data_IF_815401975712
#
_entry.id   IF_815401975712
#
_cell.length_a   1.000
_cell.length_b   1.000
_cell.length_c   1.000
_cell.angle_alpha   90.00
_cell.angle_beta   90.00
_cell.angle_gamma   90.00
#
_symmetry.space_group_name_H-M   'P 1'
#
loop_
_entity.id
_entity.type
_entity.pdbx_description
1 polymer ?
#
# COMPACT_ATOMS: atom_id res chain seq x y z
N UNK A 1 -31.30 -1.03 -14.43
CA UNK A 1 -30.45 -0.23 -14.89
C UNK A 1 -29.58 0.56 -14.78
N UNK A 2 -28.31 0.21 -14.32
CA UNK A 2 -27.62 1.24 -14.48
C UNK A 2 -25.98 1.00 -15.36
N UNK A 3 -26.18 1.32 -16.48
CA UNK A 3 -25.37 0.98 -17.22
C UNK A 3 -24.55 2.78 -16.83
N UNK A 4 -22.87 2.82 -17.42
CA UNK A 4 -22.06 4.11 -17.16
C UNK A 4 -23.21 5.02 -17.69
N UNK A 5 -23.06 6.03 -16.77
CA UNK A 5 -23.24 7.18 -17.37
C UNK A 5 -22.56 7.89 -18.62
N UNK A 6 -23.34 8.52 -19.48
CA UNK A 6 -22.62 8.76 -20.67
C UNK A 6 -21.37 9.71 -20.63
N UNK A 7 -21.09 10.33 -19.48
CA UNK A 7 -20.14 11.39 -19.47
C UNK A 7 -19.30 10.34 -18.27
N UNK A 8 -18.17 10.73 -18.48
CA UNK A 8 -16.53 10.03 -17.30
C UNK A 8 -16.90 11.45 -15.94
N UNK A 9 -17.67 12.82 -16.39
CA UNK A 9 -17.97 13.66 -15.57
C UNK A 9 -18.61 13.39 -14.46
N UNK A 10 -20.05 13.09 -14.78
CA UNK A 10 -20.99 12.39 -13.88
C UNK A 10 -20.59 10.86 -13.14
N UNK A 11 -19.79 10.32 -13.64
CA UNK A 11 -19.37 9.16 -12.66
C UNK A 11 -18.45 9.27 -11.93
N UNK A 12 -17.70 10.07 -11.83
CA UNK A 12 -16.33 10.86 -10.65
C UNK A 12 -17.27 12.04 -9.83
N UNK A 13 -18.51 12.49 -9.87
CA UNK A 13 -19.17 12.79 -9.11
C UNK A 13 -20.06 12.41 -8.30
N UNK A 14 -20.83 11.12 -9.29
CA UNK A 14 -21.16 10.30 -8.06
C UNK A 14 -20.16 9.36 -6.92
N UNK A 15 -19.46 8.91 -7.92
CA UNK A 15 -18.15 8.79 -7.07
C UNK A 15 -17.99 9.16 -5.71
N UNK A 16 -17.48 10.58 -5.81
CA UNK A 16 -16.91 11.50 -5.07
C UNK A 16 -18.17 11.59 -3.68
N UNK A 17 -19.40 12.07 -4.44
CA UNK A 17 -20.46 11.69 -3.23
C UNK A 17 -20.62 10.45 -2.41
N UNK A 18 -20.50 9.32 -2.78
CA UNK A 18 -20.67 8.27 -2.19
C UNK A 18 -19.07 8.19 -1.00
N UNK A 19 -18.04 8.28 -1.87
CA UNK A 19 -17.28 8.65 -1.16
C UNK A 19 -17.12 9.36 0.51
N UNK A 20 -17.45 10.66 0.01
CA UNK A 20 -17.90 11.80 1.18
C UNK A 20 -19.10 10.86 1.77
N UNK A 21 -19.95 10.51 1.45
CA UNK A 21 -21.08 9.88 2.35
C UNK A 21 -20.02 8.53 2.96
N UNK A 22 -19.28 7.76 2.66
CA UNK A 22 -18.65 6.61 3.32
C UNK A 22 -17.84 7.41 4.30
N UNK A 23 -17.42 8.27 4.32
CA UNK A 23 -16.67 8.94 5.68
C UNK A 23 -17.22 9.97 6.52
N UNK A 24 -18.45 10.79 6.06
CA UNK A 24 -18.82 11.84 6.53
C UNK A 24 -19.86 11.21 7.76
N UNK A 25 -20.82 10.32 7.40
CA UNK A 25 -21.99 9.39 8.15
C UNK A 25 -20.82 8.66 9.35
N UNK A 26 -19.83 7.43 9.00
CA UNK A 26 -19.33 7.09 10.40
C UNK A 26 -18.40 8.29 11.12
N UNK A 27 -18.15 9.33 10.40
CA UNK A 27 -17.65 10.50 11.32
C UNK A 27 -18.42 11.17 12.23
N UNK A 28 -19.44 11.71 11.33
CA UNK A 28 -20.66 11.84 12.42
C UNK A 28 -20.89 11.27 13.19
N UNK A 29 -20.93 9.28 13.53
CA UNK A 29 -21.33 9.28 14.26
C UNK A 29 -20.46 8.75 15.60
N UNK A 30 -18.93 8.65 15.08
CA UNK A 30 -17.98 9.57 16.12
C UNK A 30 -18.51 10.18 17.35
N UNK A 31 -18.87 11.29 16.30
CA UNK A 31 -19.00 12.37 17.38
C UNK A 31 -20.19 12.21 18.38
N UNK A 32 -21.48 12.12 17.76
CA UNK A 32 -22.79 11.90 18.09
C UNK A 32 -23.12 10.46 19.02
N UNK A 33 -22.82 10.00 18.67
CA UNK A 33 -23.11 8.18 19.44
C UNK A 33 -21.93 8.60 20.34
N UNK A 34 -22.50 7.33 21.28
CA UNK A 34 -21.96 6.29 22.39
C UNK A 34 -21.22 5.11 21.75
N UNK A 35 -20.06 4.81 22.31
CA UNK A 35 -19.27 3.59 21.44
C UNK A 35 -19.70 2.39 21.72
N UNK A 36 -20.74 1.86 22.21
CA UNK A 36 -21.77 1.01 22.36
C UNK A 36 -23.09 1.34 21.68
N UNK A 37 -23.05 2.44 20.65
CA UNK A 37 -24.63 2.41 19.74
C UNK A 37 -24.84 1.57 19.04
N UNK A 38 -25.92 0.84 18.73
CA UNK A 38 -26.36 0.31 17.63
C UNK A 38 -26.40 0.59 16.10
N UNK A 39 -25.96 2.00 16.43
CA UNK A 39 -26.31 2.58 15.02
C UNK A 39 -25.01 2.58 14.25
N UNK A 40 -23.88 2.58 15.32
CA UNK A 40 -22.01 2.27 14.38
C UNK A 40 -22.58 0.74 13.75
N UNK A 41 -23.49 -0.39 14.40
CA UNK A 41 -22.99 -1.76 13.92
C UNK A 41 -24.04 -1.61 12.74
N UNK A 42 -25.10 -0.79 12.67
CA UNK A 42 -26.01 -0.46 11.07
C UNK A 42 -24.92 0.06 10.18
N UNK A 43 -24.55 1.00 10.70
CA UNK A 43 -23.39 1.68 9.91
C UNK A 43 -22.46 0.44 8.48
N UNK A 44 -21.99 -0.37 8.95
CA UNK A 44 -21.25 -1.49 8.16
C UNK A 44 -21.87 -1.98 7.51
N UNK A 45 -23.29 -2.39 7.43
CA UNK A 45 -23.94 -3.12 6.30
C UNK A 45 -24.03 -1.91 5.44
N UNK A 46 -24.20 -0.96 5.76
CA UNK A 46 -24.65 0.27 4.79
C UNK A 46 -23.88 0.78 4.14
N UNK A 47 -22.62 0.69 4.54
CA UNK A 47 -21.38 1.10 3.77
C UNK A 47 -20.89 -0.53 2.70
N UNK A 48 -20.96 -1.81 3.38
CA UNK A 48 -20.81 -2.99 2.06
C UNK A 48 -21.54 -2.52 1.07
N UNK A 49 -23.19 -2.54 1.18
CA UNK A 49 -23.82 -2.53 0.62
C UNK A 49 -23.35 -1.27 -0.60
N UNK A 50 -23.23 -0.19 -0.18
CA UNK A 50 -22.72 1.10 -1.08
C UNK A 50 -21.56 0.93 -1.39
N UNK A 51 -20.31 0.27 -1.03
CA UNK A 51 -19.14 -0.18 -1.90
C UNK A 51 -19.35 -1.29 -3.11
N UNK A 52 -20.55 -2.35 -2.64
CA UNK A 52 -20.97 -3.59 -4.06
C UNK A 52 -21.54 -2.99 -4.70
N UNK A 53 -22.05 -1.74 -4.79
CA UNK A 53 -22.99 -0.78 -5.48
C UNK A 53 -22.11 -0.50 -6.87
N UNK A 54 -20.86 0.08 -6.39
CA UNK A 54 -19.83 0.50 -7.77
C UNK A 54 -18.99 -1.00 -8.29
N UNK A 55 -18.65 -2.10 -7.10
CA UNK A 55 -18.25 -3.13 -7.91
C UNK A 55 -19.08 -3.88 -9.05
N UNK A 56 -20.19 -4.09 -8.99
CA UNK A 56 -20.91 -4.19 -9.85
C UNK A 56 -20.88 -3.54 -11.56
N UNK A 57 -20.72 -2.55 -11.36
CA UNK A 57 -21.04 -2.19 -13.09
C UNK A 57 -19.22 -1.28 -13.13
N UNK A 58 -18.53 -0.92 -12.66
CA UNK A 58 -17.03 -0.52 -12.55
C UNK A 58 -16.46 -1.79 -12.39
N UNK A 59 -16.55 -2.67 -11.76
CA UNK A 59 -15.60 -4.25 -11.43
C UNK A 59 -15.51 -4.73 -12.81
N UNK A 60 -15.60 -4.60 -13.66
CA UNK A 60 -15.76 -5.09 -15.01
C UNK A 60 -15.58 -4.33 -15.86
N UNK A 61 -15.46 -3.43 -15.62
CA UNK A 61 -14.48 -2.24 -16.40
C UNK A 61 -13.37 -2.29 -16.96
N UNK A 62 -12.17 -3.06 -15.87
CA UNK A 62 -10.66 -3.46 -16.37
C UNK A 62 -9.84 -2.10 -15.86
N UNK A 63 -10.70 -1.16 -15.91
CA UNK A 63 -9.95 0.10 -15.95
C UNK A 63 -9.11 0.25 -14.70
N UNK A 64 -7.78 0.80 -14.34
CA UNK A 64 -6.81 0.67 -13.24
C UNK A 64 -7.33 1.89 -12.70
N UNK A 65 -8.01 2.78 -13.01
CA UNK A 65 -7.94 4.25 -12.26
C UNK A 65 -9.85 3.69 -11.57
N UNK A 66 -10.76 3.14 -12.07
CA UNK A 66 -11.55 2.77 -11.40
C UNK A 66 -11.52 1.72 -10.44
N UNK A 67 -10.33 0.74 -10.71
CA UNK A 67 -9.92 -0.11 -9.69
C UNK A 67 -9.76 0.83 -8.30
N UNK A 68 -8.72 1.45 -8.17
CA UNK A 68 -7.82 2.43 -7.48
C UNK A 68 -9.14 3.08 -6.81
N UNK A 69 -10.40 3.65 -7.57
CA UNK A 69 -11.41 4.60 -6.39
C UNK A 69 -12.21 3.46 -5.51
N UNK A 70 -12.80 2.49 -6.79
CA UNK A 70 -13.89 1.36 -5.33
C UNK A 70 -12.31 0.71 -4.31
N UNK A 71 -11.71 0.33 -4.77
CA UNK A 71 -10.56 0.19 -3.31
C UNK A 71 -10.73 0.79 -2.58
N UNK A 72 -10.57 2.62 -2.16
CA UNK A 72 -10.84 2.96 -1.53
C UNK A 72 -12.10 3.03 -0.88
N UNK A 73 -13.44 2.61 -1.42
CA UNK A 73 -14.34 2.72 -0.53
C UNK A 73 -14.27 1.08 0.51
N UNK A 74 -13.46 0.79 -0.08
CA UNK A 74 -13.04 -0.98 0.59
C UNK A 74 -12.95 -0.98 1.51
N UNK A 75 -11.69 0.35 1.30
CA UNK A 75 -10.70 0.66 2.78
C UNK A 75 -11.36 1.68 3.56
N UNK A 76 -12.13 2.46 3.37
CA UNK A 76 -13.42 3.29 4.51
C UNK A 76 -14.28 2.33 4.69
N UNK A 77 -14.47 1.48 4.20
CA UNK A 77 -15.45 0.43 4.92
C UNK A 77 -14.38 -0.27 6.33
N UNK A 78 -13.22 -0.67 6.24
CA UNK A 78 -12.45 -1.62 6.74
C UNK A 78 -12.19 -0.29 8.12
N UNK A 79 -11.66 0.49 7.48
CA UNK A 79 -11.02 1.44 8.77
C UNK A 79 -12.39 2.15 9.06
N UNK A 80 -13.57 2.25 9.04
CA UNK A 80 -15.08 2.72 9.75
C UNK A 80 -14.97 1.73 10.58
N UNK A 81 -15.09 0.18 10.44
CA UNK A 81 -15.29 -0.82 11.16
C UNK A 81 -13.75 -0.98 12.11
N UNK A 82 -13.12 -0.26 12.23
CA UNK A 82 -11.75 -0.64 13.15
C UNK A 82 -12.26 0.84 14.44
N UNK A 83 -12.81 1.63 13.54
CA UNK A 83 -12.59 3.21 14.53
C UNK A 83 -14.51 3.07 14.82
N UNK A 84 -15.34 2.63 14.53
CA UNK A 84 -16.45 2.52 15.08
C UNK A 84 -16.53 1.31 15.95
N UNK A 85 -16.39 0.14 15.55
CA UNK A 85 -16.72 -1.45 16.59
C UNK A 85 -15.28 -1.79 16.79
N UNK A 86 -14.37 -2.03 16.40
CA UNK A 86 -13.09 -2.88 16.89
C UNK A 86 -12.20 -2.40 17.90
N UNK A 87 -11.77 -0.78 17.80
CA UNK A 87 -11.19 0.42 18.30
C UNK A 87 -12.33 1.49 18.75
N UNK A 88 -13.29 1.69 19.23
CA UNK A 88 -14.14 2.59 19.13
C UNK A 88 -13.56 4.14 19.38
N UNK A 89 -13.43 4.78 18.70
CA UNK A 89 -13.55 5.79 19.26
C UNK A 89 -14.71 6.67 19.80
N UNK A 90 -14.18 8.03 20.51
CA UNK A 90 -15.59 8.77 20.41
C UNK A 90 -14.80 10.43 20.87
N UNK A 91 -15.87 11.29 20.79
CA UNK A 91 -15.49 12.75 21.04
C UNK A 91 -14.43 12.94 21.44
N UNK A 92 -14.74 12.69 23.16
CA UNK A 92 -13.47 13.17 23.78
C UNK A 92 -11.95 12.95 23.31
N UNK A 93 -11.87 11.44 22.57
CA UNK A 93 -10.49 10.86 21.86
C UNK A 93 -10.28 11.69 20.63
N UNK A 94 -10.93 12.59 20.16
CA UNK A 94 -10.55 13.42 19.05
C UNK A 94 -10.14 14.85 19.60
N UNK A 95 -11.08 15.22 20.69
CA UNK A 95 -10.84 16.79 21.20
C UNK A 95 -9.70 17.02 22.53
N UNK A 96 -9.55 15.59 22.80
CA UNK A 96 -8.56 15.62 23.48
C UNK A 96 -7.16 15.96 23.15
N UNK A 97 -6.75 15.62 21.81
CA UNK A 97 -5.42 16.41 21.11
C UNK A 97 -5.38 17.06 21.13
N UNK A 98 -5.98 18.76 20.66
CA UNK A 98 -5.85 19.99 20.71
C UNK A 98 -6.57 21.01 21.35
N UNK A 99 -6.65 21.87 22.03
CA UNK A 99 -7.55 22.72 22.75
C UNK A 99 -8.03 23.57 21.77
N UNK A 100 -8.01 23.68 20.39
CA UNK A 100 -8.67 24.26 19.33
C UNK A 100 -9.69 23.95 19.04
N UNK A 101 -10.69 22.26 19.37
CA UNK A 101 -11.37 21.78 18.39
C UNK A 101 -12.99 21.84 19.43
N UNK A 102 -13.51 23.20 19.16
CA UNK A 102 -14.93 24.18 19.58
C UNK A 102 -15.88 23.24 19.14
N UNK A 103 -15.79 23.72 17.47
CA UNK A 103 -17.21 23.57 17.24
C UNK A 103 -17.15 22.30 16.10
N UNK A 104 -18.49 21.53 16.25
CA UNK A 104 -18.90 20.64 15.37
C UNK A 104 -18.46 20.37 13.89
N UNK A 105 -18.16 21.59 13.73
CA UNK A 105 -17.82 21.45 12.17
C UNK A 105 -15.70 20.41 12.00
N UNK A 106 -15.02 21.48 13.09
CA UNK A 106 -14.06 20.87 13.40
C UNK A 106 -13.90 19.55 14.02
N UNK A 107 -14.60 19.31 14.72
CA UNK A 107 -14.87 17.76 15.53
C UNK A 107 -15.01 17.12 13.81
N UNK A 108 -16.01 17.46 13.31
CA UNK A 108 -16.37 16.44 11.98
C UNK A 108 -15.21 16.28 10.78
N UNK A 109 -14.58 17.10 10.65
CA UNK A 109 -13.38 17.61 10.12
C UNK A 109 -12.26 16.28 10.42
N UNK A 110 -12.04 16.41 11.78
CA UNK A 110 -10.91 15.86 12.30
C UNK A 110 -11.04 14.23 12.79
N UNK A 111 -12.30 13.69 12.73
CA UNK A 111 -13.24 12.64 12.53
C UNK A 111 -12.39 11.74 11.60
N UNK A 112 -13.12 12.99 9.86
CA UNK A 112 -13.22 12.49 8.81
C UNK A 112 -11.64 12.24 8.74
N UNK A 113 -11.01 13.18 9.00
CA UNK A 113 -8.89 12.96 8.83
C UNK A 113 -8.98 10.96 9.26
N UNK A 114 -9.39 10.98 10.79
CA UNK A 114 -9.09 9.49 11.27
C UNK A 114 -9.47 8.67 10.31
N UNK A 115 -10.53 8.59 9.65
CA UNK A 115 -11.29 7.69 8.61
C UNK A 115 -10.58 8.16 7.10
N UNK A 116 -10.02 8.63 6.60
CA UNK A 116 -9.39 8.93 5.52
C UNK A 116 -8.05 8.41 5.59
N UNK A 117 -7.12 8.95 6.58
CA UNK A 117 -5.87 8.90 6.93
C UNK A 117 -5.85 7.84 7.64
N UNK A 118 -5.73 6.23 6.98
CA UNK A 118 -5.59 5.13 8.01
C UNK A 118 -4.04 4.68 8.56
N UNK A 119 -3.03 6.14 8.12
CA UNK A 119 -1.71 5.67 9.25
C UNK A 119 -1.70 6.39 10.12
N UNK A 120 -3.13 7.60 10.27
CA UNK A 120 -2.90 8.88 11.53
C UNK A 120 -1.86 9.38 11.30
N UNK A 121 -1.39 9.90 10.97
CA UNK A 121 0.14 10.41 10.79
C UNK A 121 0.00 11.89 11.63
N UNK A 122 0.90 11.94 12.86
CA UNK A 122 0.93 12.81 14.26
C UNK A 122 -0.29 12.83 14.81
N UNK A 123 -0.55 11.70 14.91
CA UNK A 123 -1.61 11.23 16.14
C UNK A 123 -1.12 10.49 17.08
N UNK A 124 -2.07 10.20 18.50
CA UNK A 124 -1.23 9.25 19.12
C UNK A 124 -1.30 7.97 18.55
N UNK A 125 -2.28 7.86 17.60
CA UNK A 125 -2.84 6.36 17.09
C UNK A 125 -1.69 5.68 15.70
N UNK A 126 -1.27 6.76 15.46
CA UNK A 126 -0.13 6.90 14.51
C UNK A 126 0.89 5.32 14.37
N UNK A 127 0.44 4.06 13.13
CA UNK A 127 0.74 3.39 12.53
C UNK A 127 2.84 3.32 13.06
N UNK A 128 2.74 1.98 13.62
CA UNK A 128 4.62 1.76 13.89
C UNK A 128 5.30 2.01 12.67
N UNK A 129 6.56 2.81 12.76
CA UNK A 129 7.31 2.96 11.68
C UNK A 129 6.93 3.16 10.26
N UNK A 130 6.02 4.65 10.58
CA UNK A 130 5.94 5.55 9.95
C UNK A 130 7.41 6.22 9.11
N UNK A 131 7.56 6.19 7.88
CA UNK A 131 8.82 6.30 7.07
C UNK A 131 9.00 8.53 7.92
N UNK A 132 10.32 8.81 8.39
CA UNK A 132 10.51 9.93 8.73
C UNK A 132 10.65 10.76 7.33
N UNK A 133 10.48 11.99 7.47
CA UNK A 133 10.96 13.07 6.27
C UNK A 133 12.21 12.79 5.41
N UNK A 134 12.43 12.68 4.55
CA UNK A 134 13.77 12.52 3.87
C UNK A 134 14.95 13.35 4.11
N UNK A 135 16.29 12.49 4.26
CA UNK A 135 17.45 13.23 4.60
C UNK A 135 17.39 14.88 4.45
N UNK A 136 17.73 14.93 2.93
CA UNK A 136 17.07 15.87 1.93
C UNK A 136 16.89 17.38 2.93
N UNK A 137 15.47 17.14 3.92
CA UNK A 137 15.39 18.48 4.25
C UNK A 137 16.14 18.64 5.77
N UNK A 138 16.65 17.68 6.55
CA UNK A 138 17.32 18.02 7.82
C UNK A 138 18.78 18.33 6.93
N UNK A 139 19.36 17.95 6.36
CA UNK A 139 20.41 18.69 5.63
C UNK A 139 20.60 20.09 5.09
N UNK A 140 19.20 20.61 5.20
CA UNK A 140 18.98 21.71 4.90
C UNK A 140 18.61 23.02 6.02
N UNK A 141 18.78 22.26 7.31
CA UNK A 141 18.12 22.67 8.63
C UNK A 141 16.82 22.57 8.44
N UNK A 142 15.70 22.13 8.36
CA UNK A 142 14.82 21.79 8.72
C UNK A 142 14.28 20.69 9.25
N UNK A 143 13.69 20.80 10.25
CA UNK A 143 12.88 19.28 10.76
C UNK A 143 11.80 19.63 10.47
N UNK A 144 10.95 20.67 9.56
CA UNK A 144 9.52 19.78 8.83
C UNK A 144 9.78 20.69 7.70
N UNK A 145 9.38 20.31 6.96
CA UNK A 145 9.50 20.72 5.19
C UNK A 145 8.75 22.14 5.29
N UNK A 146 9.13 23.16 4.73
CA UNK A 146 8.83 24.68 4.55
C UNK A 146 7.51 24.00 3.13
N UNK A 147 6.40 24.85 3.32
CA UNK A 147 5.28 24.65 1.97
C UNK A 147 5.94 24.87 0.50
N UNK A 148 6.51 25.46 0.21
CA UNK A 148 7.43 25.55 -1.11
C UNK A 148 7.82 24.80 -2.30
N UNK A 149 9.15 24.32 -0.60
CA UNK A 149 9.83 23.84 -1.28
C UNK A 149 9.28 21.94 -0.94
N UNK A 150 8.46 21.83 -0.20
CA UNK A 150 7.78 20.05 -0.36
C UNK A 150 7.08 20.13 -1.46
N UNK A 151 5.64 21.45 -2.05
CA UNK A 151 5.02 21.10 -3.33
C UNK A 151 6.54 21.11 -4.46
N UNK A 152 7.70 21.98 -4.41
CA UNK A 152 8.02 21.66 -5.60
C UNK A 152 9.53 20.23 -5.75
N UNK A 153 9.51 19.64 -4.43
CA UNK A 153 9.98 18.36 -4.58
C UNK A 153 8.75 17.22 -4.81
N UNK A 154 7.54 17.28 -4.21
CA UNK A 154 6.47 16.51 -5.36
C UNK A 154 6.37 16.91 -6.27
N UNK A 155 6.47 17.98 -6.78
CA UNK A 155 5.98 17.98 -8.35
C UNK A 155 6.93 17.44 -9.27
N UNK A 156 8.19 17.82 -9.13
CA UNK A 156 9.56 17.05 -9.47
C UNK A 156 9.58 15.86 -9.87
N UNK A 157 9.17 15.14 -8.27
CA UNK A 157 9.17 13.30 -8.43
C UNK A 157 7.59 12.96 -9.38
N UNK A 158 7.01 13.84 -8.95
CA UNK A 158 5.38 13.20 -9.62
C UNK A 158 5.52 13.50 -11.32
N UNK A 159 6.58 14.67 -12.27
CA UNK A 159 6.68 14.33 -13.11
C UNK A 159 7.41 13.66 -13.71
N UNK A 160 8.48 13.36 -13.05
CA UNK A 160 9.23 11.79 -13.23
C UNK A 160 8.56 10.75 -12.96
N UNK A 161 7.42 10.33 -12.13
CA UNK A 161 6.76 9.18 -11.91
C UNK A 161 5.99 9.10 -13.68
N UNK A 162 5.30 10.49 -13.36
CA UNK A 162 4.85 9.84 -15.14
C UNK A 162 5.21 9.31 -16.09
N UNK A 163 6.91 10.05 -16.25
CA UNK A 163 7.63 9.76 -17.49
C UNK A 163 7.60 8.09 -17.34
N UNK A 164 7.73 7.59 -15.93
CA UNK A 164 8.39 6.13 -15.61
C UNK A 164 7.20 5.38 -16.17
N UNK A 165 6.34 5.74 -15.63
CA UNK A 165 4.55 4.90 -16.04
C UNK A 165 4.81 4.99 -17.40
N UNK A 166 4.82 6.14 -18.10
CA UNK A 166 4.70 6.12 -19.54
C UNK A 166 5.50 4.92 -20.20
N UNK A 167 6.60 4.80 -19.69
CA UNK A 167 7.71 4.13 -20.33
C UNK A 167 7.13 2.49 -20.36
N UNK A 168 6.66 2.24 -18.73
CA UNK A 168 6.03 0.98 -18.54
C UNK A 168 4.99 0.49 -19.09
N UNK A 169 3.66 1.26 -19.29
CA UNK A 169 2.23 1.40 -20.10
C UNK A 169 2.64 1.12 -20.97
N UNK A 170 3.78 2.07 -22.25
CA UNK A 170 4.31 1.33 -23.07
C UNK A 170 4.47 -0.14 -23.90
N UNK A 171 5.88 -0.20 -22.62
CA UNK A 171 6.64 -1.65 -22.92
C UNK A 171 5.41 -3.01 -22.30
N UNK A 172 4.72 -2.78 -21.86
CA UNK A 172 3.01 -3.53 -21.26
C UNK A 172 2.33 -3.73 -22.55
N UNK A 173 1.95 -2.76 -23.07
CA UNK A 173 0.92 -2.78 -24.01
C UNK A 173 1.78 -3.34 -25.49
N UNK A 174 3.40 -3.15 -25.44
CA UNK A 174 4.30 -3.84 -26.77
C UNK A 174 3.87 -5.37 -26.23
N UNK A 175 4.23 -5.92 -25.06
CA UNK A 175 4.41 -7.35 -24.72
C UNK A 175 3.15 -8.03 -24.95
N UNK A 176 1.91 -7.18 -24.40
CA UNK A 176 0.69 -7.45 -24.70
C UNK A 176 0.05 -7.78 -26.24
N UNK A 177 0.54 -7.12 -27.02
CA UNK A 177 0.34 -7.34 -28.55
C UNK A 177 1.41 -8.52 -28.83
N UNK A 178 2.59 -8.41 -28.67
CA UNK A 178 3.31 -9.66 -28.70
C UNK A 178 2.51 -10.96 -28.57
N UNK A 179 1.93 -11.19 -27.32
CA UNK A 179 1.14 -12.13 -26.84
C UNK A 179 -0.12 -12.31 -27.63
N UNK A 180 -1.12 -11.52 -27.90
CA UNK A 180 -1.75 -11.72 -28.97
C UNK A 180 -1.74 -12.11 -30.15
N UNK A 181 -0.59 -12.31 -30.88
CA UNK A 181 -0.57 -12.69 -31.99
C UNK A 181 0.16 -14.06 -32.03
N UNK A 182 0.62 -14.34 -30.41
CA UNK A 182 0.66 -15.94 -30.24
C UNK A 182 -0.33 -16.97 -29.76
N UNK A 183 -0.12 -17.82 -29.72
CA UNK A 183 -1.25 -19.00 -29.69
C UNK A 183 -2.44 -18.40 -27.90
N UNK A 184 -3.00 -18.70 -27.82
CA UNK A 184 -3.44 -18.12 -26.28
C UNK A 184 -3.20 -18.74 -25.62
N UNK A 185 -2.22 -18.23 -24.60
CA UNK A 185 -1.39 -18.30 -23.68
C UNK A 185 -2.01 -19.71 -22.74
N UNK A 186 -1.26 -20.52 -22.45
CA UNK A 186 -1.74 -21.72 -21.41
C UNK A 186 -1.77 -21.00 -19.61
N UNK A 187 -3.07 -21.13 -19.83
CA UNK A 187 -3.47 -20.73 -18.51
C UNK A 187 -3.41 -21.01 -17.02
N UNK A 188 -2.02 -22.24 -17.44
CA UNK A 188 -1.70 -22.81 -15.98
C UNK A 188 -0.24 -21.84 -16.12
N UNK A 189 0.39 -21.94 -14.65
CA UNK A 189 1.59 -21.67 -14.57
C UNK A 189 2.54 -22.68 -14.94
N UNK A 190 3.40 -22.67 -16.05
CA UNK A 190 4.56 -23.56 -16.04
C UNK A 190 5.55 -23.64 -14.66
N UNK A 191 5.53 -24.42 -13.81
CA UNK A 191 6.58 -24.47 -13.04
C UNK A 191 8.12 -24.71 -13.42
N UNK A 192 8.23 -25.51 -14.64
CA UNK A 192 9.31 -26.46 -15.03
C UNK A 192 9.44 -25.40 -16.05
N UNK A 193 10.27 -24.86 -15.55
CA UNK A 193 11.25 -24.06 -16.77
C UNK A 193 12.75 -23.90 -16.68
N UNK A 194 13.89 -23.70 -17.19
CA UNK A 194 14.76 -23.39 -18.06
C UNK A 194 15.07 -22.42 -16.62
N UNK A 195 16.33 -22.55 -16.55
CA UNK A 195 16.59 -21.19 -15.39
C UNK A 195 16.88 -20.20 -15.97
N UNK A 196 17.18 -19.76 -17.16
CA UNK A 196 17.35 -18.31 -17.63
C UNK A 196 16.06 -17.65 -17.55
N UNK A 197 14.70 -18.54 -18.15
CA UNK A 197 13.12 -17.93 -17.41
C UNK A 197 12.80 -17.71 -16.56
N UNK A 198 13.07 -18.88 -15.39
CA UNK A 198 12.95 -18.01 -13.87
C UNK A 198 13.72 -16.92 -13.51
N UNK A 199 15.07 -16.76 -14.32
CA UNK A 199 15.44 -15.37 -13.61
C UNK A 199 14.51 -13.90 -14.28
N UNK A 200 14.37 -14.81 -15.82
CA UNK A 200 13.60 -13.39 -16.13
C UNK A 200 12.01 -13.41 -15.58
N UNK A 201 11.34 -14.69 -15.32
CA UNK A 201 9.63 -14.38 -14.53
C UNK A 201 10.95 -13.43 -12.48
N UNK A 202 11.68 -13.63 -12.35
CA UNK A 202 11.94 -13.07 -10.80
C UNK A 202 12.23 -11.79 -11.48
N UNK A 203 12.81 -11.08 -12.16
CA UNK A 203 13.64 -9.80 -12.41
C UNK A 203 11.95 -9.01 -12.65
N UNK A 204 11.41 -9.84 -13.56
CA UNK A 204 9.74 -9.05 -14.08
C UNK A 204 9.39 -9.04 -12.64
N UNK A 205 9.13 -9.70 -12.04
CA UNK A 205 8.36 -9.92 -10.38
C UNK A 205 8.75 -8.96 -9.40
N UNK A 206 10.17 -8.63 -9.45
CA UNK A 206 10.96 -7.42 -8.81
C UNK A 206 10.78 -5.93 -9.21
N UNK A 207 10.63 -5.80 -10.55
CA UNK A 207 10.47 -4.64 -11.04
C UNK A 207 9.01 -4.71 -10.56
N UNK A 208 8.13 -5.33 -11.25
CA UNK A 208 6.46 -4.95 -10.66
C UNK A 208 6.44 -4.41 -9.34
N UNK A 209 7.10 -5.08 -8.28
CA UNK A 209 7.22 -4.80 -6.81
C UNK A 209 7.74 -3.39 -6.25
N UNK A 210 9.08 -3.06 -6.92
CA UNK A 210 9.84 -2.22 -6.54
C UNK A 210 10.07 -0.69 -7.43
N UNK A 211 9.53 -1.26 -8.65
CA UNK A 211 8.94 -0.40 -9.18
C UNK A 211 7.78 0.08 -9.50
N UNK A 212 7.02 -0.68 -10.53
CA UNK A 212 5.85 -0.23 -11.18
C UNK A 212 4.66 0.08 -10.10
N UNK A 213 4.17 -0.66 -8.73
CA UNK A 213 3.13 -1.20 -7.68
C UNK A 213 4.20 0.09 -6.93
N UNK A 214 4.80 0.15 -6.60
CA UNK A 214 5.78 1.27 -5.90
C UNK A 214 5.43 2.54 -6.85
N UNK A 215 5.86 3.05 -7.30
CA UNK A 215 5.24 4.28 -8.36
C UNK A 215 3.82 4.70 -8.45
N UNK A 216 3.53 3.80 -8.81
CA UNK A 216 1.83 3.85 -8.63
C UNK A 216 1.38 4.34 -7.92
N UNK A 217 1.52 3.54 -6.54
CA UNK A 217 1.22 4.01 -5.37
C UNK A 217 1.46 5.19 -4.49
N UNK A 218 2.35 5.24 -4.66
CA UNK A 218 3.58 6.80 -4.49
C UNK A 218 3.08 7.98 -5.18
N UNK A 219 2.56 7.56 -6.84
CA UNK A 219 2.22 8.92 -7.67
C UNK A 219 0.98 9.13 -6.88
N UNK A 220 -0.40 8.84 -7.01
CA UNK A 220 -1.44 8.93 -6.10
C UNK A 220 -1.14 9.86 -5.26
N UNK A 221 -0.08 9.10 -4.02
CA UNK A 221 -0.25 9.78 -2.32
C UNK A 221 0.45 11.06 -3.00
N UNK A 222 1.27 10.80 -3.52
CA UNK A 222 1.72 12.59 -4.32
C UNK A 222 1.39 13.46 -4.25
N UNK A 223 0.51 13.13 -5.69
CA UNK A 223 -0.65 13.95 -6.07
C UNK A 223 -2.08 14.80 -5.23
N UNK A 224 -2.27 13.96 -4.35
CA UNK A 224 -2.69 14.15 -2.70
C UNK A 224 -2.24 14.99 -1.74
N UNK A 225 -0.80 14.69 -1.39
CA UNK A 225 -0.36 15.70 -0.79
C UNK A 225 0.03 17.10 -1.45
N UNK A 226 0.09 17.35 -2.79
CA UNK A 226 0.79 18.19 -3.54
C UNK A 226 -0.92 19.10 -3.13
N UNK A 227 -2.25 18.20 -3.60
CA UNK A 227 -3.67 19.31 -3.61
C UNK A 227 -3.63 19.66 -1.91
N UNK A 228 -3.63 19.04 -1.26
CA UNK A 228 -4.22 19.53 -0.14
C UNK A 228 -3.25 20.35 0.85
N UNK A 229 -2.16 20.47 0.79
CA UNK A 229 -0.93 21.42 0.92
C UNK A 229 -0.75 22.33 0.12
N UNK A 230 -1.25 22.13 -1.17
CA UNK A 230 -1.27 22.86 -1.97
C UNK A 230 -2.52 24.32 -1.80
N UNK A 231 -3.42 23.83 -1.21
CA UNK A 231 -4.57 24.63 -0.77
C UNK A 231 -4.72 25.06 0.85
N UNK A 232 -3.38 24.31 1.67
CA UNK A 232 -3.42 24.76 3.22
C UNK A 232 -4.26 24.34 3.95
N UNK A 233 -4.89 22.80 3.36
CA UNK A 233 -5.69 22.00 4.68
C UNK A 233 -5.20 21.34 5.44
N UNK A 234 -3.56 20.99 4.52
CA UNK A 234 -2.56 20.07 5.70
C UNK A 234 -1.66 20.08 5.62
N UNK A 235 -0.64 20.61 6.76
CA UNK A 235 0.70 20.83 6.66
C UNK A 235 1.87 19.75 5.88
N UNK A 236 3.25 20.04 5.47
CA UNK A 236 3.68 19.06 4.86
C UNK A 236 4.56 18.60 6.05
N UNK A 237 4.15 18.41 7.05
CA UNK A 237 4.49 17.18 8.10
C UNK A 237 3.24 16.28 7.96
N UNK A 238 2.32 16.12 7.82
CA UNK A 238 1.21 15.22 7.62
C UNK A 238 1.61 14.32 6.68
N UNK A 239 2.12 14.52 5.45
CA UNK A 239 2.78 13.83 4.69
C UNK A 239 4.11 13.46 3.93
N UNK A 240 4.37 12.24 5.34
CA UNK A 240 5.82 11.70 5.57
C UNK A 240 5.67 10.62 3.97
N UNK A 241 7.04 10.20 3.76
CA UNK A 241 6.95 9.38 2.56
C UNK A 241 5.99 7.89 2.38
N UNK A 242 4.76 7.46 1.75
CA UNK A 242 4.22 6.43 1.12
C UNK A 242 5.42 5.40 2.01
N UNK A 243 6.45 5.04 0.98
CA UNK A 243 7.36 3.61 1.25
C UNK A 243 8.60 4.33 2.04
N UNK A 244 9.04 3.49 2.81
CA UNK A 244 10.57 3.88 3.29
C UNK A 244 11.33 3.11 2.86
N UNK A 245 12.67 3.03 2.90
CA UNK A 245 13.95 2.77 1.92
C UNK A 245 13.84 1.29 1.84
N UNK A 246 14.47 1.14 0.30
CA UNK A 246 14.76 -0.36 -0.03
C UNK A 246 15.56 -1.49 0.56
N UNK A 247 16.21 -0.23 0.88
CA UNK A 247 17.73 -0.88 1.41
C UNK A 247 17.49 -1.97 3.05
N UNK A 248 16.70 -1.64 3.59
CA UNK A 248 15.35 -1.89 4.88
C UNK A 248 14.70 -3.50 4.54
N UNK A 249 14.50 -3.22 3.37
CA UNK A 249 13.82 -4.67 3.20
C UNK A 249 14.41 -5.88 3.47
N UNK A 250 15.16 -6.15 4.53
CA UNK A 250 16.59 -7.36 4.14
C UNK A 250 15.63 -8.09 5.23
N UNK A 251 14.63 -8.21 5.51
CA UNK A 251 13.74 -9.38 6.12
C UNK A 251 12.04 -9.31 4.83
N UNK A 252 11.20 -10.56 5.39
CA UNK A 252 9.97 -9.97 4.78
C UNK A 252 9.12 -9.28 5.95
N UNK A 253 9.15 -9.41 7.19
CA UNK A 253 8.81 -8.42 8.00
C UNK A 253 9.05 -7.30 7.83
N UNK A 254 10.51 -6.65 7.63
CA UNK A 254 10.87 -5.26 7.24
C UNK A 254 10.21 -4.86 5.91
N UNK A 255 10.27 -5.71 4.93
CA UNK A 255 9.73 -5.61 3.52
C UNK A 255 7.90 -4.87 3.31
N UNK A 256 7.33 -5.48 4.65
CA UNK A 256 6.03 -5.31 5.14
C UNK A 256 5.21 -4.26 6.07
N UNK A 257 6.82 -4.09 6.79
CA UNK A 257 6.57 -3.36 8.02
C UNK A 257 7.75 -1.94 7.94
N UNK A 258 8.39 -1.53 7.28
CA UNK A 258 9.28 -0.69 7.16
C UNK A 258 9.43 0.04 5.65
N UNK A 259 9.66 -0.81 4.37
CA UNK A 259 9.58 -0.36 3.42
C UNK A 259 8.13 -0.03 2.44
N UNK A 260 7.22 -0.98 2.61
CA UNK A 260 5.87 -1.10 1.94
C UNK A 260 5.06 -0.13 3.07
N UNK A 261 3.82 0.45 1.98
CA UNK A 261 3.36 1.75 2.31
C UNK A 261 2.53 1.54 3.74
N UNK A 262 2.47 0.64 4.05
CA UNK A 262 1.44 0.49 5.61
C UNK A 262 -0.23 1.07 5.39
N UNK A 263 -0.77 1.55 4.36
CA UNK A 263 -1.81 2.32 4.27
C UNK A 263 -3.02 1.10 4.93
N UNK A 264 -2.76 -0.16 4.69
CA UNK A 264 -3.79 -1.10 5.04
C UNK A 264 -3.48 -1.91 6.87
N UNK A 265 -2.16 -1.34 7.42
CA UNK A 265 -1.59 -1.73 8.30
C UNK A 265 -2.83 -2.13 9.75
N UNK A 266 -3.24 -0.53 10.08
CA UNK A 266 -4.32 -0.32 10.67
C UNK A 266 -5.51 -1.71 10.86
N UNK A 267 -6.39 -1.19 10.24
CA UNK A 267 -7.62 -1.63 9.55
C UNK A 267 -6.97 -3.51 9.90
N UNK A 268 -6.36 -3.78 9.44
CA UNK A 268 -5.88 -5.41 9.43
C UNK A 268 -5.22 -5.99 10.81
N UNK A 269 -4.42 -5.18 11.45
CA UNK A 269 -4.08 -5.59 13.09
C UNK A 269 -5.23 -5.15 13.80
N UNK A 270 -6.03 -4.45 13.72
CA UNK A 270 -7.40 -4.19 14.28
C UNK A 270 -8.18 -5.51 14.40
N UNK A 271 -8.09 -6.16 12.68
CA UNK A 271 -9.38 -7.47 12.58
C UNK A 271 -8.47 -8.40 13.19
N UNK A 272 -6.83 -8.59 13.10
CA UNK A 272 -6.21 -9.75 13.64
C UNK A 272 -6.38 -9.50 15.25
N UNK A 273 -6.13 -8.11 16.03
CA UNK A 273 -5.89 -8.07 17.38
C UNK A 273 -7.36 -8.56 18.13
N UNK A 274 -8.74 -8.13 17.59
CA UNK A 274 -9.68 -8.33 18.07
C UNK A 274 -9.63 -10.04 18.04
N UNK A 275 -9.68 -10.47 16.96
CA UNK A 275 -9.94 -12.11 16.72
C UNK A 275 -9.08 -12.86 18.13
N UNK A 276 -7.67 -12.50 17.51
CA UNK A 276 -6.51 -12.81 18.80
C UNK A 276 -6.68 -12.88 20.13
N UNK A 277 -7.26 -11.55 20.36
CA UNK A 277 -7.72 -11.48 21.80
C UNK A 277 -8.89 -11.27 22.85
N UNK A 278 -10.12 -10.96 21.78
CA UNK A 278 -10.98 -10.34 22.02
C UNK A 278 -11.68 -11.95 22.05
N UNK A 279 -11.91 -12.42 21.00
CA UNK A 279 -12.47 -13.91 20.07
C UNK A 279 -11.66 -15.07 21.17
N UNK A 280 -10.58 -15.14 20.69
CA UNK A 280 -9.49 -16.33 21.05
C UNK A 280 -8.79 -16.26 22.35
N UNK A 281 -9.13 -15.41 22.85
CA UNK A 281 -8.42 -14.87 24.46
C UNK A 281 -6.92 -15.15 24.85
N UNK A 282 -6.04 -15.21 23.77
CA UNK A 282 -4.47 -15.66 23.87
C UNK A 282 -4.06 -14.69 24.49
N UNK A 283 -2.94 -15.32 25.45
CA UNK A 283 -2.14 -14.60 25.87
C UNK A 283 -1.57 -13.70 25.37
N UNK A 284 -1.38 -12.64 26.00
CA UNK A 284 -0.19 -11.28 25.51
C UNK A 284 1.05 -11.63 25.10
N UNK A 285 1.57 -11.59 23.85
CA UNK A 285 3.01 -11.42 23.53
C UNK A 285 3.37 -12.76 23.49
N UNK A 286 2.25 -13.78 23.58
CA UNK A 286 2.93 -15.12 23.30
C UNK A 286 3.24 -15.50 21.70
N UNK A 287 3.91 -16.61 21.88
CA UNK A 287 4.08 -17.00 20.31
C UNK A 287 2.97 -17.44 19.23
N UNK A 288 1.89 -18.07 20.25
CA UNK A 288 0.70 -18.43 19.73
C UNK A 288 0.32 -16.79 19.12
N UNK A 289 -0.32 -15.90 20.26
CA UNK A 289 -0.80 -14.73 19.74
C UNK A 289 0.01 -13.89 18.64
N UNK A 290 1.12 -13.80 18.23
CA UNK A 290 2.34 -13.52 17.45
C UNK A 290 1.76 -14.37 16.01
N UNK A 291 1.75 -15.58 16.25
CA UNK A 291 1.29 -16.28 14.51
C UNK A 291 0.19 -15.86 14.32
N UNK A 292 -0.73 -15.93 15.16
CA UNK A 292 -2.27 -15.86 14.84
C UNK A 292 -2.48 -14.78 14.45
N UNK A 293 -2.13 -13.76 15.09
CA UNK A 293 -2.34 -12.38 14.24
C UNK A 293 -1.55 -12.46 12.85
N UNK A 294 -0.55 -12.92 12.53
CA UNK A 294 0.43 -12.72 11.47
C UNK A 294 -0.62 -13.68 10.42
N UNK A 295 -1.17 -14.73 10.24
CA UNK A 295 -1.96 -15.89 10.00
C UNK A 295 -2.96 -15.14 9.34
N UNK A 296 -4.18 -14.29 10.79
CA UNK A 296 -5.25 -13.45 10.43
C UNK A 296 -4.89 -12.21 9.54
N UNK A 297 -3.80 -11.54 9.83
CA UNK A 297 -3.20 -10.76 8.58
C UNK A 297 -3.56 -10.44 7.10
N UNK A 298 -2.62 -11.73 7.10
CA UNK A 298 -1.94 -12.25 5.59
C UNK A 298 -3.21 -12.58 5.08
N UNK A 299 -4.35 -13.72 5.77
CA UNK A 299 -5.59 -13.93 4.95
C UNK A 299 -6.37 -13.18 5.00
N UNK A 300 -6.64 -11.74 5.57
CA UNK A 300 -7.48 -10.52 5.62
C UNK A 300 -6.73 -9.55 4.19
N UNK A 301 -5.59 -9.52 4.17
CA UNK A 301 -4.78 -9.10 3.09
C UNK A 301 -5.03 -9.99 1.73
N UNK A 302 -5.34 -11.16 1.84
CA UNK A 302 -5.43 -12.37 0.98
C UNK A 302 -6.93 -11.88 0.39
N UNK A 303 -7.35 -11.93 1.02
CA UNK A 303 -9.91 -11.95 0.75
C UNK A 303 -9.41 -10.06 0.10
N UNK A 304 -8.56 -9.48 0.63
CA UNK A 304 -9.07 -7.65 0.00
C UNK A 304 -8.30 -7.97 -1.57
N UNK A 305 -7.21 -8.62 -1.64
CA UNK A 305 -6.53 -8.65 -3.14
C UNK A 305 -7.31 -9.50 -3.94
N UNK A 306 -7.83 -10.63 -3.58
CA UNK A 306 -9.24 -10.90 -4.50
C UNK A 306 -9.96 -10.00 -4.72
N UNK A 307 -10.45 -9.24 -3.88
CA UNK A 307 -11.52 -8.42 -4.40
C UNK A 307 -10.78 -7.48 -5.47
N UNK A 308 -9.54 -6.61 -5.56
CA UNK A 308 -8.73 -5.78 -5.91
C UNK A 308 -8.70 -6.75 -7.68
N UNK A 309 -8.24 -8.24 -7.89
CA UNK A 309 -8.50 -9.05 -8.60
C UNK A 309 -9.46 -8.96 -9.48
N UNK A 310 -10.79 -9.19 -8.76
CA UNK A 310 -12.14 -9.20 -9.57
C UNK A 310 -12.12 -7.83 -10.24
N UNK A 311 -12.02 -6.49 -9.40
CA UNK A 311 -12.38 -5.47 -10.04
C UNK A 311 -11.31 -5.10 -11.18
N UNK A 312 -10.05 -5.69 -11.10
CA UNK A 312 -9.05 -5.54 -12.75
C UNK A 312 -9.60 -6.59 -13.44
N UNK A 313 -10.92 -7.33 -13.99
CA UNK A 313 -11.35 -8.42 -14.31
C UNK A 313 -10.40 -9.83 -14.54
N UNK A 314 -9.93 -9.60 -13.17
CA UNK A 314 -9.39 -11.32 -13.38
C UNK A 314 -10.23 -12.54 -12.56
N UNK A 315 -10.51 -13.37 -12.91
CA UNK A 315 -11.66 -14.20 -12.52
C UNK A 315 -11.10 -15.02 -11.02
N UNK A 316 -12.23 -14.95 -10.21
CA UNK A 316 -11.98 -15.37 -8.40
C UNK A 316 -10.86 -16.70 -8.68
N UNK A 317 -11.53 -17.41 -9.85
CA UNK A 317 -10.58 -19.11 -10.10
C UNK A 317 -8.97 -18.80 -10.38
N UNK A 318 -8.86 -17.82 -11.17
CA UNK A 318 -7.69 -17.32 -11.34
C UNK A 318 -7.21 -16.44 -10.68
N UNK A 319 -7.10 -15.63 -9.44
CA UNK A 319 -6.62 -15.35 -8.40
C UNK A 319 -5.46 -15.90 -7.94
N UNK A 320 -4.39 -15.51 -8.05
CA UNK A 320 -3.21 -16.29 -7.27
C UNK A 320 -3.43 -15.77 -5.82
N UNK A 321 -4.05 -14.10 -5.28
CA UNK A 321 -3.66 -14.07 -3.99
C UNK A 321 -3.88 -14.53 -2.80
N UNK A 322 -4.65 -15.39 -3.19
CA UNK A 322 -4.80 -16.56 -1.37
C UNK A 322 -3.48 -17.41 -1.70
N UNK A 323 -2.94 -17.90 -2.20
CA UNK A 323 -1.86 -18.65 -2.47
C UNK A 323 -0.30 -17.89 -1.74
N UNK A 324 -0.45 -16.44 -2.71
CA UNK A 324 0.69 -15.41 -2.58
C UNK A 324 0.90 -15.07 -0.86
N UNK A 325 -0.42 -14.07 -0.33
CA UNK A 325 -0.20 -13.79 0.66
C UNK A 325 -0.18 -14.70 1.76
N UNK A 326 -0.73 -16.12 1.94
CA UNK A 326 -0.49 -17.04 2.70
C UNK A 326 1.11 -17.55 2.93
N UNK A 327 1.52 -17.52 1.42
CA UNK A 327 3.13 -18.22 2.08
C UNK A 327 3.85 -17.31 2.65
N UNK A 328 3.77 -15.93 3.11
CA UNK A 328 4.38 -15.11 3.63
C UNK A 328 4.17 -15.41 5.01
N UNK A 329 3.07 -16.56 5.38
CA UNK A 329 3.05 -16.69 6.82
C UNK A 329 4.30 -18.29 7.26
N UNK A 330 4.57 -18.70 5.84
CA UNK A 330 5.45 -19.76 6.47
C UNK A 330 6.76 -19.05 5.46
N UNK A 331 7.05 -18.10 5.17
CA UNK A 331 8.41 -17.91 4.78
C UNK A 331 8.76 -16.85 6.06
N UNK A 332 7.64 -15.95 6.62
CA UNK A 332 7.75 -15.84 7.97
C UNK A 332 8.30 -16.74 9.02
N UNK A 333 8.07 -17.53 9.41
CA UNK A 333 7.92 -18.36 9.85
C UNK A 333 9.68 -19.40 10.34
N UNK A 334 9.44 -19.99 8.81
CA UNK A 334 11.06 -19.98 8.11
C UNK A 334 12.63 -19.01 8.80
N UNK A 335 12.09 -17.73 8.16
CA UNK A 335 13.21 -16.40 8.56
C UNK A 335 13.24 -16.43 10.26
N UNK A 336 12.35 -16.71 10.96
CA UNK A 336 12.16 -16.66 12.50
C UNK A 336 13.26 -17.86 12.95
N UNK A 337 12.64 -19.35 12.21
CA UNK A 337 13.43 -20.63 12.70
C UNK A 337 15.07 -20.45 12.54
N UNK A 338 15.41 -19.70 11.20
CA UNK A 338 16.60 -19.32 10.88
C UNK A 338 17.46 -18.95 11.74
N UNK A 339 16.76 -17.36 12.17
CA UNK A 339 17.34 -16.30 13.05
C UNK A 339 17.63 -17.05 14.05
N UNK A 340 16.45 -18.12 15.00
CA UNK A 340 16.77 -18.81 16.25
C UNK A 340 18.06 -19.63 16.20
N UNK A 341 18.03 -20.75 15.60
CA UNK A 341 19.23 -21.64 15.03
C UNK A 341 20.39 -20.67 15.14
N UNK A 342 20.10 -19.76 14.42
CA UNK A 342 21.48 -18.83 14.07
C UNK A 342 21.98 -18.36 15.34
N UNK A 343 21.33 -17.57 16.26
CA UNK A 343 21.41 -17.12 17.48
C UNK A 343 21.80 -18.32 18.53
N UNK A 344 21.40 -19.37 18.55
CA UNK A 344 21.96 -20.68 19.19
C UNK A 344 23.13 -21.20 19.00
N UNK A 345 23.38 -21.43 17.98
CA UNK A 345 24.79 -21.27 17.49
C UNK A 345 25.87 -20.57 17.24
N UNK A 346 25.45 -19.51 17.67
CA UNK A 346 26.72 -18.46 18.09
C UNK A 346 26.67 -18.70 19.10
N UNK A 347 25.87 -18.50 20.53
CA UNK A 347 25.95 -18.55 22.47
C UNK A 347 26.68 -20.38 22.80
N UNK A 348 28.09 -20.32 22.17
CA UNK A 348 28.82 -21.46 23.54
C UNK A 348 29.73 -20.70 24.09
N UNK A 349 30.48 -19.52 24.05
CA UNK A 349 31.46 -19.31 25.18
C UNK A 349 31.56 -17.79 25.17
N UNK A 350 31.01 -16.55 24.67
CA UNK A 350 31.21 -15.09 24.94
C UNK A 350 30.13 -14.49 25.97
N UNK A 351 29.87 -15.32 26.97
CA UNK A 351 28.77 -14.28 28.02
C UNK A 351 29.17 -13.15 27.95
N UNK A 352 29.89 -12.41 28.19
CA UNK A 352 30.45 -11.10 28.73
C UNK A 352 30.69 -9.97 27.64
N UNK A 353 30.25 -10.01 26.53
CA UNK A 353 30.65 -8.89 25.30
C UNK A 353 29.38 -8.77 24.66
N UNK A 354 27.55 -9.42 25.09
CA UNK A 354 26.57 -8.86 24.38
C UNK A 354 26.03 -7.49 25.11
N UNK A 355 26.65 -6.73 26.44
CA UNK A 355 26.04 -6.03 27.03
C UNK A 355 26.65 -4.72 26.36
N UNK A 356 28.24 -5.11 25.67
CA UNK A 356 28.91 -4.13 24.75
C UNK A 356 28.96 -4.01 22.92
N UNK A 357 28.33 -4.74 22.72
CA UNK A 357 27.66 -4.67 21.23
C UNK A 357 26.23 -3.77 20.94
N UNK A 358 25.89 -3.27 21.77
CA UNK A 358 24.50 -2.10 21.20
C UNK A 358 25.15 -0.79 20.15
N UNK A 359 25.73 -1.49 19.42
CA UNK A 359 26.20 -0.43 17.89
C UNK A 359 25.21 -1.09 17.23
N UNK A 360 23.78 -0.75 17.41
CA UNK A 360 22.58 -0.65 16.68
C UNK A 360 22.55 -1.34 15.18
N UNK A 361 23.87 -1.74 14.52
CA UNK A 361 23.77 -1.81 13.08
C UNK A 361 23.99 -3.01 12.84
N UNK A 362 22.89 -3.62 12.20
CA UNK A 362 22.97 -5.31 11.36
C UNK A 362 24.32 -5.46 10.46
N UNK A 363 25.51 -5.87 10.30
CA UNK A 363 26.23 -5.91 9.75
C UNK A 363 25.85 -6.31 7.82
N UNK A 364 26.38 -5.77 7.14
CA UNK A 364 26.40 -5.47 6.01
C UNK A 364 26.03 -6.89 4.90
N UNK A 365 26.59 -7.97 5.59
CA UNK A 365 26.96 -9.40 4.66
C UNK A 365 25.29 -10.04 5.49
N UNK A 366 25.01 -9.83 6.58
CA UNK A 366 23.63 -10.32 7.26
C UNK A 366 22.41 -9.21 6.72
N UNK A 367 22.61 -8.35 6.37
CA UNK A 367 21.61 -7.18 5.26
C UNK A 367 21.56 -7.83 3.85
N UNK A 368 22.47 -7.92 3.42
CA UNK A 368 22.94 -8.45 1.63
C UNK A 368 22.21 -9.98 1.55
N UNK A 369 22.70 -10.62 2.73
CA UNK A 369 22.02 -12.71 2.59
C UNK A 369 20.54 -12.43 3.14
N UNK A 370 19.77 -11.42 4.03
CA UNK A 370 18.31 -11.05 3.89
C UNK A 370 17.82 -10.67 2.88
N UNK A 371 18.41 -9.48 1.93
CA UNK A 371 17.89 -9.11 0.90
C UNK A 371 17.89 -10.11 -0.28
N UNK A 372 18.80 -10.69 -0.08
CA UNK A 372 18.37 -12.06 -1.15
C UNK A 372 17.95 -13.23 -0.85
N UNK A 373 17.31 -13.75 0.30
CA UNK A 373 16.38 -14.23 0.63
C UNK A 373 14.77 -13.54 0.17
N UNK A 374 15.08 -12.19 0.97
CA UNK A 374 13.46 -11.41 0.15
C UNK A 374 12.98 -12.07 -1.13
N UNK A 375 13.98 -10.74 -1.82
CA UNK A 375 14.04 -10.73 -3.28
C UNK A 375 13.81 -12.20 -4.11
N UNK A 376 14.34 -13.46 -3.41
CA UNK A 376 14.13 -14.71 -3.95
C UNK A 376 12.88 -15.54 -3.36
N UNK A 377 12.08 -15.09 -2.22
CA UNK A 377 10.52 -15.31 -1.67
C UNK A 377 9.88 -14.47 -2.69
N UNK A 378 9.62 -13.03 -2.83
CA UNK A 378 8.85 -12.13 -3.22
C UNK A 378 8.83 -12.82 -4.98
N UNK A 379 10.46 -12.99 -5.79
CA UNK A 379 10.48 -13.19 -7.18
C UNK A 379 9.82 -14.67 -7.30
N UNK A 380 9.64 -15.60 -6.63
CA UNK A 380 9.20 -16.88 -6.66
C UNK A 380 7.56 -17.18 -6.44
N UNK A 381 7.27 -16.90 -5.34
CA UNK A 381 5.97 -16.39 -4.74
C UNK A 381 5.27 -16.09 -5.45
N UNK A 382 5.39 -14.48 -5.86
CA UNK A 382 4.45 -13.72 -7.05
C UNK A 382 4.45 -14.32 -8.00
N UNK A 383 4.96 -15.58 -8.69
CA UNK A 383 4.60 -16.06 -9.87
C UNK A 383 2.99 -16.54 -9.66
N UNK A 384 2.65 -16.91 -8.56
CA UNK A 384 0.95 -16.97 -8.46
C UNK A 384 0.18 -16.24 -8.72
N UNK A 385 0.85 -14.75 -8.22
CA UNK A 385 -0.09 -13.03 -8.09
C UNK A 385 0.24 -12.89 -9.50
N UNK A 386 1.39 -12.50 -9.81
CA UNK A 386 0.98 -11.44 -10.80
C UNK A 386 1.50 -12.21 -12.41
N UNK A 387 1.58 -13.36 -13.02
CA UNK A 387 1.11 -14.24 -13.52
C UNK A 387 -0.24 -14.28 -14.36
N UNK A 388 -1.08 -14.39 -13.55
CA UNK A 388 -2.71 -13.93 -14.50
C UNK A 388 -2.92 -12.59 -14.43
N UNK A 389 -2.42 -11.95 -13.76
CA UNK A 389 -2.55 -10.13 -13.94
C UNK A 389 -1.95 -9.99 -15.16
N UNK A 390 -0.72 -9.95 -15.43
CA UNK A 390 0.60 -9.84 -16.55
C UNK A 390 -0.51 -10.61 -17.89
N UNK A 391 -1.12 -12.00 -17.59
CA UNK A 391 -1.85 -12.40 -18.48
C UNK A 391 -3.01 -11.72 -19.26
N UNK A 392 -3.86 -10.99 -17.73
CA UNK A 392 -4.94 -10.44 -18.13
C UNK A 392 -4.62 -8.87 -18.77
N UNK A 393 -3.60 -8.54 -19.09
CA UNK A 393 -3.52 -6.82 -19.14
C UNK A 393 -3.51 -7.29 -21.20
N UNK A 394 -4.24 -6.10 -21.03
CA UNK A 394 -5.44 -6.32 -22.10
C UNK A 394 -4.85 -4.28 -23.16
N UNK A 395 -5.26 -4.69 -23.95
CA UNK A 395 -4.83 -3.56 -25.14
C UNK A 395 -5.16 -1.89 -24.59
N UNK A 396 -6.34 -2.04 -23.58
CA UNK A 396 -6.96 -0.69 -22.86
C UNK A 396 -5.79 -0.18 -21.22
N UNK A 397 -4.97 -0.97 -21.69
CA UNK A 397 -3.99 -0.74 -19.88
C UNK A 397 -3.76 0.63 -20.30
N UNK A 398 -4.22 1.87 -19.22
CA UNK A 398 -3.90 3.27 -18.65
C UNK A 398 -4.07 2.87 -17.40
N UNK A 399 -2.92 3.03 -17.38
CA UNK A 399 -1.40 3.42 -15.97
C UNK A 399 -1.77 5.27 -15.65
N UNK A 400 -1.11 6.28 -16.87
CA UNK A 400 -1.35 7.61 -16.79
C UNK A 400 -2.24 7.92 -18.04
N UNK A 401 -2.97 9.27 -17.84
CA UNK A 401 -4.44 9.74 -18.91
C UNK A 401 -3.68 10.16 -19.85
N UNK A 402 -2.19 10.29 -20.23
CA UNK A 402 -1.22 11.29 -21.38
C UNK A 402 -0.51 9.61 -21.85
N UNK A 403 0.16 9.92 -22.91
CA UNK A 403 1.38 9.39 -23.32
C UNK A 403 2.12 10.25 -23.80
N UNK A 404 3.46 10.16 -23.43
CA UNK A 404 4.35 11.46 -23.77
C UNK A 404 5.38 10.78 -24.95
N UNK A 405 5.16 9.80 -24.88
CA UNK A 405 5.88 8.54 -26.10
C UNK A 405 5.51 8.92 -27.58
N UNK A 406 4.34 9.05 -26.99
CA UNK A 406 3.61 9.41 -28.58
C UNK A 406 3.83 10.96 -29.45
N UNK A 407 4.25 11.81 -28.66
CA UNK A 407 5.13 13.02 -29.28
C UNK A 407 6.12 12.69 -29.31
N UNK A 408 7.12 12.48 -28.45
CA UNK A 408 8.35 12.54 -28.65
C UNK A 408 9.51 11.19 -29.11
N UNK A 409 8.81 10.19 -28.84
CA UNK A 409 8.95 8.83 -29.75
C UNK A 409 9.84 8.04 -28.25
N UNK A 410 10.17 6.75 -28.20
CA UNK A 410 10.35 6.23 -27.51
C UNK A 410 11.65 6.03 -26.37
N UNK A 411 12.68 6.18 -27.38
CA UNK A 411 14.28 6.08 -27.63
C UNK A 411 14.10 7.64 -26.59
N UNK A 412 13.52 8.83 -27.05
CA UNK A 412 13.62 9.97 -26.40
C UNK A 412 13.56 10.06 -25.40
N UNK A 413 11.73 9.50 -25.15
CA UNK A 413 11.55 9.00 -23.94
C UNK A 413 12.38 8.28 -22.38
N UNK A 414 12.67 7.31 -22.90
CA UNK A 414 14.15 6.88 -22.39
C UNK A 414 15.16 7.89 -21.61
N UNK A 415 15.91 8.19 -22.58
CA UNK A 415 16.44 9.12 -22.81
C UNK A 415 16.27 10.68 -21.53
N UNK A 416 15.23 11.11 -21.59
CA UNK A 416 14.83 11.93 -20.81
C UNK A 416 14.53 11.54 -19.58
N UNK A 417 14.25 10.58 -19.42
CA UNK A 417 13.72 9.92 -18.05
C UNK A 417 14.66 9.20 -17.19
N UNK A 418 15.55 8.67 -18.45
CA UNK A 418 16.75 8.41 -17.21
C UNK A 418 17.76 9.99 -16.85
N UNK A 419 17.87 11.00 -17.82
CA UNK A 419 18.90 11.67 -18.18
C UNK A 419 18.00 12.85 -16.07
N UNK A 420 16.37 13.38 -16.21
CA UNK A 420 16.19 13.72 -15.19
C UNK A 420 15.98 13.04 -13.89
N UNK A 421 15.92 11.54 -13.99
CA UNK A 421 15.63 10.36 -12.77
C UNK A 421 17.39 10.84 -11.83
N UNK A 422 18.32 10.64 -12.69
CA UNK A 422 19.92 11.46 -12.33
C UNK A 422 19.66 12.55 -11.63
N UNK A 423 19.19 13.66 -12.22
CA UNK A 423 19.49 15.12 -11.62
C UNK A 423 17.98 14.99 -10.58
N UNK A 424 17.19 14.68 -10.13
CA UNK A 424 15.75 14.33 -9.13
C UNK A 424 16.97 13.33 -7.96
N UNK A 425 17.11 12.37 -8.39
CA UNK A 425 18.54 11.71 -7.25
C UNK A 425 19.58 12.25 -6.62
N UNK A 426 20.00 13.11 -7.65
CA UNK A 426 21.10 14.24 -7.38
C UNK A 426 20.68 15.45 -5.99
N UNK A 427 19.87 16.27 -6.89
CA UNK A 427 19.14 17.23 -6.58
C UNK A 427 17.96 16.93 -5.30
N UNK A 428 17.53 16.53 -5.34
CA UNK A 428 16.60 16.17 -4.34
C UNK A 428 16.89 15.06 -3.40
N UNK A 429 18.11 13.99 -3.43
CA UNK A 429 17.79 13.04 -2.74
C UNK A 429 17.19 11.87 -2.69
N UNK A 430 16.03 11.42 -3.99
CA UNK A 430 15.64 10.55 -3.94
C UNK A 430 15.97 9.20 -4.22
N UNK A 431 15.61 8.14 -3.64
CA UNK A 431 15.34 6.75 -4.07
C UNK A 431 14.51 6.31 -5.18
N UNK A 432 15.54 6.60 -6.22
CA UNK A 432 14.40 6.23 -7.44
C UNK A 432 13.70 4.75 -7.89
#
# INVERSE_FOLDING_TARGET
>A
MYGLYHTTGENISEFLCFYLVQNVVPATLIITTRKDSPLRYLCIPGMLWTASRFIRPFGSSGSPTWCQAITQLVIATLQATNLLLLNPLAESDISGSTTTIRNFGSKLIAAFRMLAQTRAVNTQWQVKNVPSHPRYYLHRGMRTPTRGRFLLRQLAIVAWQCLVLDIVQTVSLQQAAERGLQKPASLEIEWIVPLGQWAERIATHLSIWFVVNRLISDLAYRVLSIFFVGIGLDSSADWPPAFGRMADAFTLRNFWGKFWHQFMRQPFTSISSFIARDVLRLTRSSTLERYTNLSIVFLVSAIFHVIVDILQSIPMERSGSIPFYLAFIIGIMLEDGVQNLWKRLQTPESGQDEEKRSSDIVPLWKRAAGMLWVMLWLGVTSTWYFTPMIQSTNDDMQVIPFSVVKYIGFQSLIAITVGSGVGIAVVFEVEL
#
